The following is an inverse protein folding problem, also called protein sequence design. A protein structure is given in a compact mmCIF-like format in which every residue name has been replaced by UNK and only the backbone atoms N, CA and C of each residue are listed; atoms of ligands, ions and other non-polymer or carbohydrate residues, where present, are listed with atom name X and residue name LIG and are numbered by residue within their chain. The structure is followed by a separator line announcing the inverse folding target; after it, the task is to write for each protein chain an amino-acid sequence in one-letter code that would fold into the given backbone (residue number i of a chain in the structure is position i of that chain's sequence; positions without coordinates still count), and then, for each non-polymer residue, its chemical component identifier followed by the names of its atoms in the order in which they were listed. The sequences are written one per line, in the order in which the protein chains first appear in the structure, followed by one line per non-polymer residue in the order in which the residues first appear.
data_IF_752585643715
#
_entry.id   IF_752585643715
#
_cell.length_a   1.000
_cell.length_b   1.000
_cell.length_c   1.000
_cell.angle_alpha   90.00
_cell.angle_beta   90.00
_cell.angle_gamma   90.00
#
_symmetry.space_group_name_H-M   'P 1'
#
loop_
_entity.id
_entity.type
_entity.pdbx_description
1 polymer ?
#
# COMPACT_ATOMS: atom_id res chain seq x y z
N UNK A 1 16.77 -1.22 5.11
CA UNK A 1 15.89 -1.53 4.17
C UNK A 1 16.06 -2.21 3.31
N UNK A 2 16.72 -1.40 2.21
CA UNK A 2 17.18 -2.56 0.72
C UNK A 2 17.46 -3.41 1.38
N UNK A 3 18.45 -3.83 2.14
CA UNK A 3 19.13 -5.47 2.01
C UNK A 3 18.15 -5.98 2.69
N UNK A 4 17.54 -6.01 3.83
CA UNK A 4 16.14 -6.75 4.46
C UNK A 4 15.04 -7.25 3.38
N UNK A 5 15.25 -6.41 2.21
CA UNK A 5 14.00 -6.83 1.41
C UNK A 5 14.82 -7.20 0.07
N UNK A 6 15.79 -7.04 0.08
CA UNK A 6 16.60 -8.33 -1.11
C UNK A 6 16.84 -9.55 -0.47
N UNK A 7 17.24 -9.74 1.05
CA UNK A 7 17.22 -11.06 1.34
C UNK A 7 16.06 -12.05 1.24
N UNK A 8 14.68 -11.03 1.85
CA UNK A 8 13.26 -11.93 1.35
C UNK A 8 13.09 -11.76 0.10
N UNK A 9 13.83 -11.32 -1.26
CA UNK A 9 13.28 -11.74 -2.56
C UNK A 9 14.54 -13.22 -2.92
N UNK A 10 15.73 -12.89 -2.45
CA UNK A 10 17.10 -13.91 -2.42
C UNK A 10 16.66 -15.30 -1.54
N UNK A 11 16.69 -15.02 -0.82
CA UNK A 11 16.84 -16.38 0.53
C UNK A 11 15.45 -17.23 0.42
N UNK A 12 14.29 -15.99 0.89
CA UNK A 12 12.60 -16.38 1.14
C UNK A 12 11.69 -16.33 -0.07
N UNK A 13 12.36 -16.04 -1.46
CA UNK A 13 11.73 -16.24 -2.57
C UNK A 13 10.55 -15.17 -2.87
N UNK A 14 10.20 -13.96 -2.24
CA UNK A 14 8.87 -13.63 -1.97
C UNK A 14 9.38 -12.39 -3.24
N UNK A 15 8.13 -12.48 -4.07
CA UNK A 15 8.15 -11.64 -5.41
C UNK A 15 7.06 -10.34 -5.04
N UNK A 16 6.41 -10.16 -4.17
CA UNK A 16 5.37 -9.20 -4.04
C UNK A 16 5.22 -9.19 -2.62
N UNK A 17 5.46 -7.34 -2.76
CA UNK A 17 5.87 -6.96 -1.93
C UNK A 17 4.57 -5.33 -1.38
N UNK A 18 3.55 -5.54 -0.41
CA UNK A 18 1.93 -4.81 -0.09
C UNK A 18 2.79 -3.71 0.58
N UNK A 19 2.38 -2.09 0.72
CA UNK A 19 2.40 -1.45 1.53
C UNK A 19 1.30 -0.16 1.32
N UNK A 20 0.95 0.18 2.72
CA UNK A 20 -0.01 0.98 3.02
C UNK A 20 -0.56 2.37 2.70
N UNK A 21 0.38 2.95 1.98
CA UNK A 21 0.36 4.45 1.36
C UNK A 21 0.64 5.10 2.54
N UNK A 22 0.21 4.79 4.04
CA UNK A 22 0.72 6.04 4.58
C UNK A 22 1.75 7.02 4.57
N UNK A 23 2.37 7.68 5.28
CA UNK A 23 2.92 8.98 5.30
C UNK A 23 3.88 8.10 6.50
N UNK A 24 5.06 8.01 5.74
CA UNK A 24 6.53 7.20 6.74
C UNK A 24 7.02 6.32 6.10
N UNK A 25 6.89 5.07 6.85
CA UNK A 25 7.22 3.85 7.03
C UNK A 25 6.96 3.23 5.64
N UNK A 26 5.77 3.02 5.43
CA UNK A 26 4.77 2.54 4.05
C UNK A 26 5.36 2.94 2.91
N UNK A 27 5.39 4.50 3.06
CA UNK A 27 6.23 5.42 1.71
C UNK A 27 7.86 4.85 1.16
N UNK A 28 8.72 5.05 2.26
CA UNK A 28 9.94 4.34 2.56
C UNK A 28 10.04 3.30 1.90
N UNK A 29 9.03 2.09 2.06
CA UNK A 29 9.14 0.71 1.71
C UNK A 29 9.10 0.71 1.16
N UNK A 30 7.93 1.01 -0.18
CA UNK A 30 7.15 1.43 -1.15
C UNK A 30 8.79 1.74 -2.46
N UNK A 31 9.20 2.85 -2.16
CA UNK A 31 10.60 3.07 -2.81
C UNK A 31 11.40 2.59 -2.38
N UNK A 32 11.52 1.76 -2.07
CA UNK A 32 12.74 0.80 -1.56
C UNK A 32 12.65 -0.61 -2.92
N UNK A 33 11.30 -1.26 -2.30
CA UNK A 33 11.44 -1.80 -3.27
C UNK A 33 10.93 -1.03 -4.92
N UNK A 34 10.75 -0.28 -5.27
CA UNK A 34 10.40 0.41 -6.39
C UNK A 34 11.81 0.45 -7.06
N UNK A 35 13.01 1.01 -6.16
CA UNK A 35 14.49 0.91 -6.76
C UNK A 35 15.17 -0.75 -7.19
N UNK A 36 14.57 -1.23 -6.25
CA UNK A 36 15.29 -2.82 -6.55
C UNK A 36 14.57 -3.58 -7.52
N UNK A 37 13.23 -3.53 -7.66
CA UNK A 37 12.74 -3.83 -8.93
C UNK A 37 13.24 -3.39 -10.38
N UNK A 38 13.30 -1.77 -10.04
CA UNK A 38 14.04 -1.17 -11.19
C UNK A 38 15.38 -1.74 -11.44
N UNK A 39 16.27 -1.51 -11.00
CA UNK A 39 17.79 -1.58 -10.59
C UNK A 39 17.68 -3.02 -10.89
N UNK A 40 17.20 -4.40 -10.16
CA UNK A 40 17.80 -5.58 -10.29
C UNK A 40 17.03 -6.80 -10.53
N UNK A 41 15.31 -6.55 -10.32
CA UNK A 41 14.86 -7.71 -9.92
C UNK A 41 13.29 -7.11 -10.68
N UNK A 42 12.98 -7.17 -11.93
CA UNK A 42 12.24 -6.15 -12.29
C UNK A 42 10.71 -7.18 -12.36
N UNK A 43 10.86 -8.82 -12.30
CA UNK A 43 10.07 -9.82 -11.96
C UNK A 43 9.42 -9.69 -10.27
N UNK A 44 9.64 -8.83 -9.26
CA UNK A 44 9.02 -8.82 -8.41
C UNK A 44 7.88 -7.59 -8.65
N UNK A 45 6.58 -7.55 -7.42
CA UNK A 45 5.72 -6.77 -7.29
C UNK A 45 5.70 -5.58 -6.59
N UNK A 46 5.34 -4.36 -6.53
CA UNK A 46 5.10 -3.34 -5.63
C UNK A 46 3.80 -2.50 -5.26
N UNK A 47 3.13 -3.74 -4.49
CA UNK A 47 1.57 -3.04 -4.49
C UNK A 47 1.11 -2.19 -3.30
N UNK A 48 0.24 -1.64 -3.77
CA UNK A 48 -0.66 -0.06 -2.76
C UNK A 48 -1.98 -0.69 -1.89
N UNK A 49 -2.18 -0.92 -1.23
CA UNK A 49 -3.40 -1.13 -0.43
C UNK A 49 -3.74 0.17 0.29
N UNK A 50 -5.10 0.82 -0.46
CA UNK A 50 -5.32 2.07 0.47
C UNK A 50 -5.95 1.49 1.11
N UNK A 51 -6.86 2.42 2.50
CA UNK A 51 -7.86 2.45 2.99
C UNK A 51 -9.31 3.44 2.14
N UNK A 52 -8.85 4.33 1.85
CA UNK A 52 -9.97 4.48 1.08
C UNK A 52 -9.46 5.78 -0.11
N UNK A 53 -10.09 6.33 -0.67
CA UNK A 53 -9.76 7.01 -2.20
C UNK A 53 -9.45 8.46 -1.59
N UNK A 54 -9.81 9.64 -0.47
CA UNK A 54 -9.10 10.46 -0.48
C UNK A 54 -8.28 10.63 0.91
N UNK A 55 -7.89 9.62 0.79
CA UNK A 55 -6.80 8.89 2.04
C UNK A 55 -5.46 10.78 2.35
N UNK A 56 -5.17 11.29 1.21
CA UNK A 56 -4.48 11.94 1.48
C UNK A 56 -4.73 13.76 1.87
N UNK A 57 -6.07 13.45 1.95
CA UNK A 57 -6.77 14.95 1.65
C UNK A 57 -6.93 15.89 2.79
N UNK A 58 -6.46 15.47 4.09
CA UNK A 58 -5.16 16.16 4.78
C UNK A 58 -4.02 16.80 4.80
N UNK A 59 -3.63 16.05 3.97
CA UNK A 59 -1.63 16.26 3.26
C UNK A 59 -1.15 17.58 3.08
N UNK A 60 -0.12 18.06 3.05
CA UNK A 60 0.41 18.88 2.04
C UNK A 60 0.73 18.58 0.84
N UNK A 61 0.60 19.57 0.04
CA UNK A 61 0.70 19.62 -1.49
C UNK A 61 2.00 19.09 -1.91
N UNK A 62 3.05 18.64 -1.50
CA UNK A 62 4.39 18.16 -1.78
C UNK A 62 3.97 16.49 -1.13
N UNK A 63 3.40 16.48 -0.21
CA UNK A 63 2.98 15.18 0.53
C UNK A 63 1.97 14.53 -1.08
N UNK A 64 0.81 15.18 -0.99
CA UNK A 64 0.22 14.89 -1.98
C UNK A 64 0.42 14.50 -3.51
N UNK A 65 1.74 15.07 -3.80
CA UNK A 65 2.33 15.03 -4.95
C UNK A 65 3.22 14.07 -5.00
N UNK A 66 3.91 13.01 -3.64
CA UNK A 66 5.13 11.91 -3.44
C UNK A 66 3.92 10.91 -4.00
N UNK A 67 2.76 11.02 -3.01
CA UNK A 67 1.62 10.07 -2.86
C UNK A 67 1.03 9.81 -4.27
N UNK A 68 1.01 10.52 -5.16
CA UNK A 68 0.30 10.47 -6.50
C UNK A 68 1.57 10.04 -7.60
N UNK A 69 2.78 10.39 -6.91
CA UNK A 69 3.63 9.69 -8.19
C UNK A 69 3.85 8.52 -7.78
N UNK A 70 3.38 7.85 -6.33
CA UNK A 70 3.70 6.52 -5.76
C UNK A 70 3.02 5.50 -6.21
N UNK A 71 1.34 5.85 -6.16
CA UNK A 71 0.54 5.38 -6.71
C UNK A 71 0.47 4.93 -8.06
N UNK A 72 1.23 5.79 -9.58
CA UNK A 72 1.36 6.08 -10.19
C UNK A 72 2.29 5.04 -11.00
N UNK A 73 3.35 4.79 -9.99
CA UNK A 73 4.30 3.65 -10.28
C UNK A 73 4.19 1.95 -9.62
N UNK A 74 3.15 2.25 -8.63
CA UNK A 74 2.24 0.34 -8.43
C UNK A 74 2.29 0.11 -9.32
N UNK A 75 2.47 -1.52 -9.19
CA UNK A 75 2.29 -2.30 -10.15
C UNK A 75 0.45 -2.58 -9.91
N UNK A 76 -0.03 -2.07 -8.59
CA UNK A 76 -1.68 -2.60 -8.51
C UNK A 76 -1.73 -1.22 -6.92
N UNK A 77 -2.94 -0.66 -7.51
CA UNK A 77 -3.42 -0.02 -6.38
C UNK A 77 -4.55 -0.76 -5.80
N UNK A 78 -4.54 -1.33 -4.60
CA UNK A 78 -6.07 -1.99 -4.14
C UNK A 78 -7.07 -0.88 -2.92
N UNK A 79 -7.76 -0.68 -3.58
CA UNK A 79 -8.72 0.29 -2.90
C UNK A 79 -9.41 -0.74 -1.76
N UNK A 80 -9.14 -1.16 -0.36
CA UNK A 80 -9.74 -2.28 0.20
C UNK A 80 -11.14 -1.26 0.65
N UNK A 81 -11.29 -0.49 0.62
CA UNK A 81 -13.18 0.30 0.99
C UNK A 81 -14.18 -0.17 -0.10
N UNK A 82 -13.41 -0.92 -1.25
CA UNK A 82 -14.45 -1.64 -2.19
C UNK A 82 -14.22 -2.71 -2.01
N UNK A 83 -13.48 -3.43 -1.50
CA UNK A 83 -13.94 -4.95 -1.38
C UNK A 83 -15.01 -5.34 -0.10
N UNK A 84 -15.65 -6.03 -0.48
CA UNK A 84 -17.12 -6.75 -0.14
C UNK A 84 -16.30 -7.62 0.99
N UNK A 85 -15.40 -8.43 1.10
CA UNK A 85 -14.95 -9.45 2.59
C UNK A 85 -14.26 -8.32 3.61
N UNK A 86 -13.89 -7.12 3.35
CA UNK A 86 -13.33 -6.62 4.17
C UNK A 86 -14.70 -5.40 4.58
N UNK A 87 -15.62 -5.50 3.99
CA UNK A 87 -16.75 -4.57 4.51
C UNK A 87 -17.62 -5.06 5.43
N UNK A 88 -17.68 -3.83 6.58
CA UNK A 88 -18.50 -3.83 7.80
C UNK A 88 -19.49 -2.97 7.83
N UNK A 89 -20.59 -3.52 8.66
CA UNK A 89 -21.60 -2.26 9.11
C UNK A 89 -21.56 -1.28 9.47
N UNK A 90 -20.08 -0.56 9.69
CA UNK A 90 -19.38 0.47 10.24
C UNK A 90 -18.99 0.90 9.18
N UNK A 91 -17.93 -0.06 7.90
CA UNK A 91 -17.57 0.89 6.79
C UNK A 91 -18.62 1.01 5.53
N UNK A 92 -19.80 0.50 5.87
CA UNK A 92 -20.74 0.50 5.06
C UNK A 92 -21.56 1.62 4.55
N UNK A 93 -21.93 2.15 6.01
CA UNK A 93 -22.55 3.59 6.56
C UNK A 93 -21.39 4.83 6.26
N UNK A 94 -20.48 4.88 5.98
CA UNK A 94 -19.37 5.53 5.36
C UNK A 94 -18.83 5.90 4.36
N UNK A 95 -19.24 6.69 3.24
CA UNK A 95 -18.89 7.30 2.03
C UNK A 95 -17.62 6.30 1.88
N UNK A 96 -17.03 5.62 0.70
CA UNK A 96 -15.93 4.64 0.29
C UNK A 96 -15.09 5.80 0.34
N UNK A 97 -14.82 7.04 -0.13
CA UNK A 97 -14.05 8.12 -0.10
C UNK A 97 -13.70 8.80 1.15
N UNK A 98 -14.53 9.05 2.35
CA UNK A 98 -14.15 8.89 3.54
C UNK A 98 -13.62 8.58 4.49
N UNK A 99 -12.96 9.01 5.63
CA UNK A 99 -12.20 8.28 6.48
C UNK A 99 -12.82 7.85 7.41
N UNK A 100 -12.15 6.53 8.08
CA UNK A 100 -12.90 5.86 9.39
C UNK A 100 -11.55 5.14 9.87
N UNK A 101 -11.22 4.82 11.05
CA UNK A 101 -10.50 3.90 11.75
C UNK A 101 -10.89 3.01 11.19
N UNK A 102 -11.84 2.39 11.28
CA UNK A 102 -12.45 0.93 10.96
C UNK A 102 -11.99 0.38 9.42
N UNK A 103 -12.04 1.66 8.58
CA UNK A 103 -11.14 1.26 6.71
C UNK A 103 -9.72 1.01 7.53
N UNK A 104 -8.98 2.28 7.98
CA UNK A 104 -7.67 2.12 8.16
C UNK A 104 -7.18 0.45 8.90
N UNK A 105 -8.01 0.18 9.73
CA UNK A 105 -7.53 -1.13 10.71
C UNK A 105 -8.15 -2.04 8.96
N UNK A 106 -9.34 -2.71 8.68
CA UNK A 106 -9.50 -3.24 7.56
C UNK A 106 -8.36 -3.27 6.38
N UNK A 107 -7.66 -2.22 6.07
CA UNK A 107 -6.90 -2.11 5.12
C UNK A 107 -5.24 -3.14 5.85
N UNK A 108 -5.13 -2.76 6.84
CA UNK A 108 -3.72 -3.58 7.61
C UNK A 108 -4.40 -4.81 7.73
N UNK A 109 -5.68 -5.54 7.92
CA UNK A 109 -6.17 -6.94 7.65
C UNK A 109 -5.65 -7.46 6.72
N UNK A 110 -6.63 -6.53 5.33
CA UNK A 110 -6.20 -7.11 3.86
C UNK A 110 -4.33 -7.28 3.70
N UNK A 111 -3.74 -6.26 4.35
CA UNK A 111 -2.26 -6.45 4.17
C UNK A 111 -1.57 -7.72 4.98
N UNK A 112 -1.85 -8.45 5.82
CA UNK A 112 -1.96 -9.24 6.86
C UNK A 112 -2.55 -10.38 6.08
N UNK A 113 -3.51 -10.58 5.67
CA UNK A 113 -4.42 -11.57 5.07
C UNK A 113 -3.50 -12.17 3.35
N UNK A 114 -3.14 -11.16 2.82
CA UNK A 114 -2.51 -11.39 1.46
C UNK A 114 -0.89 -11.39 1.48
N UNK A 115 -0.35 -11.02 2.70
CA UNK A 115 0.57 -11.46 2.79
C UNK A 115 1.68 -12.96 3.42
N UNK A 116 2.62 -13.49 3.15
CA UNK A 116 3.12 -14.89 2.93
C UNK A 116 3.55 -15.18 4.38
#
# INVERSE_FOLDING_TARGET
LLEVIEIAILEEGITRFISGGALGFDQASFWCVHILKKEKYPHIKNIVAIPFANQPKLWTDVQKYWYKKMLSLADDVIDVSKLKEYSTKETSVIPIEEYSKAKMQKRNEYMVDHSR
#
